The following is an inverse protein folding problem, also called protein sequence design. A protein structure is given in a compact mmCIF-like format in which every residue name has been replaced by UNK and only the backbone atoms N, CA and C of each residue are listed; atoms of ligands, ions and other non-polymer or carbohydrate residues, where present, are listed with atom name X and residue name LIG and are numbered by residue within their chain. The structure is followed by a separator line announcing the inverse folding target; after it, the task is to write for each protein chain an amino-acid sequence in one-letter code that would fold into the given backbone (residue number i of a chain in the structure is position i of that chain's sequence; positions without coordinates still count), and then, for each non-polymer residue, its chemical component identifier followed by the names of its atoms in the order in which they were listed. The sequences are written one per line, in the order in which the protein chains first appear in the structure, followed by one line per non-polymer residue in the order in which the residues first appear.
data_IF_105378676215
#
_entry.id   IF_105378676215
#
_cell.length_a   1.000
_cell.length_b   1.000
_cell.length_c   1.000
_cell.angle_alpha   90.00
_cell.angle_beta   90.00
_cell.angle_gamma   90.00
#
_symmetry.space_group_name_H-M   'P 1'
#
loop_
_entity.id
_entity.type
_entity.pdbx_description
1 polymer ?
#
# COMPACT_ATOMS: atom_id res chain seq x y z
N UNK A 1 -61.54 -22.53 16.04
CA UNK A 1 -61.16 -22.32 15.11
C UNK A 1 -59.95 -21.25 15.76
N UNK A 2 -58.82 -21.25 15.51
CA UNK A 2 -57.90 -21.80 14.71
C UNK A 2 -56.79 -20.39 14.56
N UNK A 3 -55.71 -20.62 14.62
CA UNK A 3 -55.20 -19.18 15.30
C UNK A 3 -54.01 -18.37 14.39
N UNK A 4 -53.56 -17.63 14.23
CA UNK A 4 -52.56 -16.17 14.26
C UNK A 4 -51.94 -16.85 12.70
N UNK A 5 -51.71 -15.42 12.14
CA UNK A 5 -50.55 -15.21 11.18
C UNK A 5 -50.30 -13.77 11.27
N UNK A 6 -49.48 -12.99 12.01
CA UNK A 6 -48.76 -11.78 11.85
C UNK A 6 -47.59 -11.99 10.80
N UNK A 7 -47.68 -12.14 9.40
CA UNK A 7 -46.15 -12.16 8.41
C UNK A 7 -45.39 -10.87 8.96
N UNK A 8 -44.66 -11.16 9.88
CA UNK A 8 -43.13 -10.40 10.08
C UNK A 8 -42.24 -10.84 8.77
N UNK A 9 -42.27 -9.77 7.60
CA UNK A 9 -41.28 -9.17 7.00
C UNK A 9 -40.15 -9.22 7.08
N UNK A 10 -39.43 -10.06 7.46
CA UNK A 10 -37.92 -9.66 7.47
C UNK A 10 -37.20 -9.32 6.02
N UNK A 11 -36.94 -8.15 5.68
CA UNK A 11 -36.21 -7.41 4.77
C UNK A 11 -34.85 -8.17 5.76
N UNK A 12 -34.36 -9.16 4.51
CA UNK A 12 -32.72 -9.39 4.60
C UNK A 12 -31.87 -7.96 4.27
N UNK A 13 -31.03 -7.19 5.02
CA UNK A 13 -29.72 -6.63 4.69
C UNK A 13 -29.46 -7.47 3.83
N UNK A 14 -28.64 -7.45 2.83
CA UNK A 14 -27.45 -8.28 2.23
C UNK A 14 -26.54 -7.16 2.70
N UNK A 15 -25.54 -7.39 3.69
CA UNK A 15 -23.90 -6.21 3.26
C UNK A 15 -23.66 -7.08 2.23
N UNK A 16 -23.71 -6.49 1.25
CA UNK A 16 -22.65 -6.47 0.46
C UNK A 16 -21.04 -6.31 0.80
N UNK A 17 -20.61 -7.62 1.12
CA UNK A 17 -19.13 -7.51 1.35
C UNK A 17 -18.17 -6.97 -0.04
N UNK A 18 -18.06 -5.56 -0.21
CA UNK A 18 -17.34 -5.30 -1.32
C UNK A 18 -15.97 -5.88 -0.99
N UNK A 19 -15.80 -6.51 -1.75
CA UNK A 19 -14.14 -7.47 -1.85
C UNK A 19 -13.25 -6.28 -2.44
N UNK A 20 -12.95 -5.48 -0.77
CA UNK A 20 -11.76 -4.54 -0.90
C UNK A 20 -10.40 -5.42 -1.57
N UNK A 21 -10.10 -5.05 -3.01
CA UNK A 21 -9.21 -5.87 -3.42
C UNK A 21 -7.83 -5.19 -2.83
N UNK A 22 -7.43 -5.50 -2.04
CA UNK A 22 -6.18 -4.96 -0.86
C UNK A 22 -5.53 -5.88 -2.20
N UNK A 23 -3.96 -4.97 -1.78
CA UNK A 23 -2.74 -5.57 -2.34
C UNK A 23 -2.54 -6.27 -1.67
N UNK A 24 -1.61 -7.88 -1.91
CA UNK A 24 -1.02 -8.21 -0.67
C UNK A 24 0.25 -7.54 -0.08
N UNK A 25 0.42 -8.13 1.15
CA UNK A 25 1.84 -7.78 1.91
C UNK A 25 2.72 -7.78 0.69
N UNK A 26 3.12 -6.23 0.94
CA UNK A 26 4.64 -6.25 -0.02
C UNK A 26 5.71 -6.25 0.66
N UNK A 27 6.37 -6.70 0.68
CA UNK A 27 8.18 -6.54 0.83
C UNK A 27 9.02 -5.88 -0.24
N UNK A 28 9.75 -4.36 0.26
CA UNK A 28 10.08 -3.75 -0.65
C UNK A 28 11.64 -3.15 -0.61
N UNK A 29 12.26 -2.93 -1.28
CA UNK A 29 13.88 -2.52 -1.37
C UNK A 29 14.32 -2.18 -1.87
N UNK A 30 15.48 -1.18 -1.66
CA UNK A 30 16.00 0.00 -2.18
C UNK A 30 17.28 -0.03 -2.36
N UNK A 31 18.53 0.33 -3.07
CA UNK A 31 19.39 0.74 -2.75
C UNK A 31 19.96 2.31 -3.54
N UNK A 32 21.00 2.73 -2.65
CA UNK A 32 21.19 4.74 -3.10
C UNK A 32 20.08 5.39 -2.64
N UNK A 33 19.48 5.64 -1.46
CA UNK A 33 20.47 5.34 -0.39
C UNK A 33 19.51 3.67 -0.39
N UNK A 34 20.22 2.99 1.03
CA UNK A 34 19.59 1.55 1.14
C UNK A 34 18.37 1.74 2.14
N UNK A 35 17.14 1.26 1.54
CA UNK A 35 15.71 1.32 2.54
C UNK A 35 14.89 0.18 2.47
N UNK A 36 14.08 0.08 3.28
CA UNK A 36 13.26 -0.99 3.01
C UNK A 36 11.98 -0.71 3.56
N UNK A 37 11.29 -1.39 2.75
CA UNK A 37 9.53 -0.81 3.17
C UNK A 37 8.67 -1.99 3.16
N UNK A 38 7.53 -2.07 4.17
CA UNK A 38 6.95 -3.06 3.99
C UNK A 38 5.27 -2.35 3.89
N UNK A 39 4.59 -2.58 2.68
CA UNK A 39 2.77 -2.38 2.54
C UNK A 39 2.38 -3.31 3.09
N UNK A 40 1.59 -3.11 4.06
CA UNK A 40 0.40 -4.00 4.30
C UNK A 40 -1.03 -3.68 4.29
N UNK A 41 -2.39 -3.31 3.88
CA UNK A 41 -2.83 -2.89 4.08
C UNK A 41 -3.15 -1.61 4.09
N UNK A 42 -3.79 -1.10 5.10
CA UNK A 42 -3.90 0.33 5.76
C UNK A 42 -2.24 0.53 6.05
N UNK A 43 -1.63 0.05 6.28
CA UNK A 43 -0.03 0.28 7.21
C UNK A 43 1.12 0.44 6.34
N UNK A 44 1.80 1.51 5.92
CA UNK A 44 3.16 1.68 5.69
C UNK A 44 4.14 1.51 6.54
N UNK A 45 5.65 0.22 6.50
CA UNK A 45 6.66 0.75 7.40
C UNK A 45 7.78 1.10 6.56
N UNK A 46 8.51 2.53 6.24
CA UNK A 46 9.77 2.46 6.21
C UNK A 46 11.01 2.62 6.93
N UNK A 47 11.97 2.45 6.68
CA UNK A 47 13.60 1.54 7.56
C UNK A 47 14.24 2.13 6.17
N UNK A 48 15.34 3.15 7.16
CA UNK A 48 16.30 3.80 6.44
C UNK A 48 17.66 3.24 7.02
N UNK A 49 18.98 3.65 6.02
CA UNK A 49 19.76 3.24 6.44
C UNK A 49 20.33 3.44 7.78
N UNK A 50 20.56 4.54 8.13
CA UNK A 50 20.19 4.57 9.96
C UNK A 50 19.29 4.18 10.81
N UNK A 51 18.82 2.97 10.10
CA UNK A 51 17.59 2.35 11.17
C UNK A 51 16.41 3.17 11.78
N UNK A 52 16.28 4.45 10.97
CA UNK A 52 15.23 5.26 11.62
C UNK A 52 14.35 4.47 11.16
N UNK A 53 12.95 4.57 11.73
CA UNK A 53 11.97 3.74 10.87
C UNK A 53 10.48 4.61 11.00
N UNK A 54 9.58 5.04 9.86
CA UNK A 54 8.46 6.06 9.61
C UNK A 54 7.48 5.12 9.45
N UNK A 55 6.48 4.82 10.53
CA UNK A 55 4.93 4.20 10.20
C UNK A 55 4.29 5.39 9.48
N UNK A 56 4.07 4.94 8.33
CA UNK A 56 2.53 5.18 7.79
C UNK A 56 1.41 4.78 7.56
N UNK A 57 0.28 5.82 7.53
CA UNK A 57 -0.80 5.11 6.95
C UNK A 57 -1.44 5.36 5.56
N UNK A 58 -1.64 4.34 5.21
CA UNK A 58 -2.15 4.34 3.83
C UNK A 58 -3.76 4.98 3.79
N UNK A 59 -3.89 6.46 3.53
CA UNK A 59 -5.10 7.01 3.03
C UNK A 59 -5.76 6.69 2.39
N UNK A 60 -5.18 6.79 1.11
CA UNK A 60 -5.54 6.88 -0.39
C UNK A 60 -5.14 5.78 -1.31
N UNK A 61 -6.05 4.96 -2.08
CA UNK A 61 -5.39 4.13 -2.86
C UNK A 61 -6.13 4.32 -4.28
N UNK A 62 -5.79 4.59 -5.32
CA UNK A 62 -5.41 4.67 -6.48
C UNK A 62 -5.40 3.34 -7.84
N UNK A 63 -6.21 3.46 -8.33
CA UNK A 63 -5.74 2.15 -9.07
C UNK A 63 -6.06 2.63 -10.45
N UNK A 64 -4.68 2.51 -11.74
CA UNK A 64 -5.07 2.69 -13.03
C UNK A 64 -6.34 2.41 -13.98
N UNK A 65 -7.19 3.53 -14.03
CA UNK A 65 -8.43 3.40 -14.72
C UNK A 65 -8.37 2.01 -15.79
N UNK A 66 -9.31 0.98 -15.89
CA UNK A 66 -9.58 -0.25 -16.91
C UNK A 66 -8.96 -1.21 -16.36
N UNK A 67 -8.04 -0.97 -14.97
CA UNK A 67 -7.00 -2.00 -14.82
C UNK A 67 -7.57 -3.18 -13.54
N UNK A 68 -7.59 -3.96 -13.16
CA UNK A 68 -8.36 -5.16 -11.79
C UNK A 68 -7.23 -4.64 -11.03
N UNK A 69 -5.67 -4.85 -10.74
CA UNK A 69 -5.28 -3.99 -9.27
C UNK A 69 -3.65 -3.30 -9.49
N UNK A 70 -3.38 -3.27 -11.50
CA UNK A 70 -1.74 -2.66 -11.64
C UNK A 70 -2.13 -1.71 -12.40
N UNK A 71 -1.51 -0.47 -12.61
CA UNK A 71 -0.49 0.14 -11.57
C UNK A 71 -1.22 0.49 -10.53
N UNK A 72 -0.46 0.57 -9.14
CA UNK A 72 -1.04 1.43 -7.97
C UNK A 72 -0.32 2.84 -7.80
N UNK A 73 -1.44 2.99 -7.02
CA UNK A 73 -0.72 4.95 -6.43
C UNK A 73 -1.40 4.48 -4.90
N UNK A 74 -0.83 4.90 -3.89
CA UNK A 74 -1.18 4.71 -2.26
C UNK A 74 -0.68 6.04 -2.05
N UNK A 75 -1.52 6.94 -0.83
CA UNK A 75 -1.08 8.09 -0.55
C UNK A 75 -0.87 7.53 1.30
N UNK A 76 0.54 7.84 1.22
CA UNK A 76 1.31 7.72 2.53
C UNK A 76 1.07 9.36 3.49
N UNK A 77 0.43 8.96 4.90
CA UNK A 77 0.44 10.15 5.90
C UNK A 77 0.96 9.77 7.07
N UNK A 78 2.39 10.46 7.95
CA UNK A 78 2.64 10.00 9.06
C UNK A 78 2.47 11.42 9.93
N UNK A 79 2.72 11.70 11.26
CA UNK A 79 2.64 12.51 11.78
C UNK A 79 3.42 14.23 11.12
N UNK A 80 4.83 13.66 10.65
CA UNK A 80 5.95 14.55 10.40
C UNK A 80 5.98 14.69 8.59
N UNK A 81 5.44 14.02 7.93
CA UNK A 81 5.29 13.77 6.26
C UNK A 81 4.53 12.96 5.69
N UNK A 82 4.28 13.34 4.08
CA UNK A 82 3.62 12.77 3.19
C UNK A 82 4.05 12.24 2.11
N UNK A 83 3.94 11.24 1.38
CA UNK A 83 4.44 10.77 0.10
C UNK A 83 3.30 10.29 -0.78
N UNK A 84 3.40 9.73 -1.26
CA UNK A 84 3.13 8.46 -2.55
C UNK A 84 3.86 7.65 -3.25
N UNK A 85 3.27 6.52 -3.52
CA UNK A 85 3.82 5.39 -3.48
C UNK A 85 3.58 4.89 -5.00
N UNK A 86 3.55 4.88 -6.09
CA UNK A 86 3.44 3.53 -7.13
C UNK A 86 3.82 2.69 -7.31
N UNK A 87 3.61 1.25 -7.27
CA UNK A 87 3.54 0.52 -7.47
C UNK A 87 2.92 -0.21 -8.64
N UNK A 88 4.34 -0.95 -9.62
CA UNK A 88 3.97 -2.08 -10.47
C UNK A 88 3.86 -3.01 -10.81
N UNK A 89 3.68 -3.85 -11.73
CA UNK A 89 3.85 -5.31 -11.84
C UNK A 89 4.98 -5.37 -12.72
N UNK A 90 5.86 -4.98 -12.98
CA UNK A 90 6.86 -4.88 -13.44
C UNK A 90 8.45 -5.29 -12.92
N UNK A 91 9.06 -6.29 -13.73
CA UNK A 91 10.50 -7.03 -13.05
C UNK A 91 11.69 -5.73 -12.93
N UNK A 92 12.19 -5.67 -11.69
CA UNK A 92 12.90 -5.11 -11.08
C UNK A 92 14.31 -6.00 -11.05
N UNK A 93 15.53 -5.50 -11.09
CA UNK A 93 16.30 -5.56 -10.49
C UNK A 93 17.20 -5.55 -9.37
N UNK A 94 17.48 -5.78 -7.91
CA UNK A 94 18.34 -5.31 -7.40
C UNK A 94 19.79 -6.06 -6.87
N UNK A 95 20.65 -5.82 -7.48
CA UNK A 95 22.00 -6.57 -7.25
C UNK A 95 21.95 -7.80 -8.36
N UNK A 96 22.16 -8.74 -7.72
CA UNK A 96 21.86 -9.86 -8.68
C UNK A 96 20.71 -10.65 -8.54
N UNK A 97 19.80 -10.48 -7.81
CA UNK A 97 18.22 -10.66 -7.82
C UNK A 97 17.20 -9.94 -8.37
N UNK A 98 16.00 -10.76 -9.26
CA UNK A 98 14.76 -10.46 -10.10
C UNK A 98 13.74 -10.28 -9.33
N UNK A 99 12.94 -9.22 -9.15
CA UNK A 99 11.77 -8.89 -8.34
C UNK A 99 10.33 -8.78 -9.08
N UNK A 100 9.34 -9.10 -8.74
CA UNK A 100 8.73 -9.42 -10.19
C UNK A 100 7.44 -7.86 -9.93
N UNK A 101 7.93 -6.91 -9.05
CA UNK A 101 7.12 -6.03 -9.00
C UNK A 101 7.89 -4.76 -8.50
N UNK A 102 7.80 -3.35 -9.01
CA UNK A 102 9.01 -2.11 -9.18
C UNK A 102 8.27 -1.40 -8.59
N UNK A 103 8.99 -0.46 -7.42
CA UNK A 103 8.24 0.27 -6.81
C UNK A 103 8.93 1.69 -6.79
N UNK A 104 8.31 2.94 -6.48
CA UNK A 104 8.97 4.32 -6.77
C UNK A 104 7.91 4.87 -5.43
N UNK A 105 8.44 5.08 -4.64
CA UNK A 105 7.91 6.01 -3.09
C UNK A 105 8.60 7.89 -3.40
N UNK A 106 7.98 8.78 -3.43
CA UNK A 106 8.06 10.28 -3.40
C UNK A 106 7.94 10.99 -2.25
N UNK A 107 8.55 11.29 -1.66
CA UNK A 107 8.26 12.14 -0.14
C UNK A 107 8.72 13.81 -0.30
N UNK A 108 7.92 14.73 -0.37
CA UNK A 108 8.40 16.39 -1.34
C UNK A 108 8.81 17.29 -0.04
N UNK A 109 8.53 16.69 1.20
CA UNK A 109 9.14 17.41 2.13
C UNK A 109 10.26 16.36 3.04
N UNK A 110 10.94 15.38 2.44
CA UNK A 110 11.70 14.42 3.11
C UNK A 110 10.86 13.38 3.77
N UNK A 111 11.80 12.39 3.97
CA UNK A 111 11.50 11.80 4.87
C UNK A 111 12.27 11.94 6.05
N UNK A 112 13.16 12.47 6.61
CA UNK A 112 13.75 12.83 8.05
C UNK A 112 13.43 14.27 8.23
N UNK A 113 13.62 14.62 8.81
CA UNK A 113 13.40 16.13 8.97
C UNK A 113 13.90 16.94 8.27
N UNK A 114 15.56 16.80 7.99
CA UNK A 114 17.01 16.91 7.20
C UNK A 114 16.96 17.27 5.89
N UNK A 115 16.08 16.38 5.24
CA UNK A 115 16.22 15.98 3.91
C UNK A 115 15.61 16.49 2.97
N UNK A 116 15.76 17.32 1.51
CA UNK A 116 15.29 17.79 0.56
C UNK A 116 14.52 16.69 -0.25
N UNK A 117 13.05 17.00 -0.39
CA UNK A 117 12.35 16.17 -1.19
C UNK A 117 12.91 14.58 -2.14
N UNK A 118 12.53 13.26 -0.70
CA UNK A 118 13.28 12.26 -1.57
C UNK A 118 12.08 11.33 -2.68
N UNK A 119 12.86 10.91 -3.64
CA UNK A 119 12.29 9.85 -4.61
C UNK A 119 13.27 8.41 -4.07
N UNK A 120 12.38 7.53 -3.48
CA UNK A 120 12.86 6.14 -3.22
C UNK A 120 12.27 5.27 -4.70
N UNK A 121 13.43 4.73 -5.53
CA UNK A 121 13.05 3.47 -6.19
C UNK A 121 13.49 1.87 -5.47
N UNK A 122 12.52 1.30 -5.82
CA UNK A 122 13.04 -0.28 -5.47
C UNK A 122 12.43 -1.07 -6.23
N UNK A 123 12.27 -2.25 -5.94
CA UNK A 123 11.76 -3.72 -6.07
C UNK A 123 11.26 -4.33 -5.00
N UNK A 124 9.97 -4.79 -4.97
CA UNK A 124 9.02 -5.77 -4.24
C UNK A 124 8.60 -6.90 -4.46
N UNK A 125 8.49 -7.93 -3.23
CA UNK A 125 8.25 -8.91 -3.33
C UNK A 125 7.01 -9.11 -2.90
N UNK A 126 5.88 -10.34 -2.52
CA UNK A 126 4.91 -10.46 -2.05
C UNK A 126 5.77 -11.08 -0.76
N UNK A 127 5.27 -10.66 0.10
CA UNK A 127 5.69 -11.10 1.92
C UNK A 127 5.15 -11.85 2.55
N UNK A 128 5.55 -13.36 2.86
CA UNK A 128 4.75 -14.54 3.35
C UNK A 128 4.23 -14.04 4.65
#
# INVERSE_FOLDING_TARGET
MGPKTRALMASLLLCGASSAWALPPLACEGRDPNWVMTLAGPIAQLRHPDQTTVNFQVTHTEIAQGRHIWPQIQTLHSEHTSGHVLINETSCALGLSRWPIMVHAMFPQGVSGNDTQALLTGCCTVAE
#
